data_IF_904225359141
#
_entry.id   IF_904225359141
#
_cell.length_a   1.000
_cell.length_b   1.000
_cell.length_c   1.000
_cell.angle_alpha   90.00
_cell.angle_beta   90.00
_cell.angle_gamma   90.00
#
_symmetry.space_group_name_H-M   'P 1'
#
loop_
_entity.id
_entity.type
_entity.pdbx_description
1 polymer ?
#
# COMPACT_ATOMS: atom_id res chain seq x y z
N UNK A 1 -14.98 -9.18 1.28
CA UNK A 1 -15.76 -7.88 1.93
C UNK A 1 -16.45 -8.51 3.49
N UNK A 2 -16.09 -7.90 4.65
CA UNK A 2 -17.12 -8.27 5.85
C UNK A 2 -17.28 -7.00 6.46
N UNK A 3 -18.52 -6.93 7.14
CA UNK A 3 -19.57 -5.92 7.80
C UNK A 3 -18.50 -5.42 9.53
N UNK A 4 -18.16 -4.68 9.28
CA UNK A 4 -17.52 -3.86 10.58
C UNK A 4 -19.12 -3.81 11.73
N UNK A 5 -19.55 -4.90 11.94
CA UNK A 5 -20.60 -5.05 13.03
C UNK A 5 -20.76 -4.12 14.18
N UNK A 6 -19.48 -3.48 14.59
CA UNK A 6 -19.74 -2.29 15.25
C UNK A 6 -19.81 -0.69 14.87
N UNK A 7 -19.92 -0.92 13.56
CA UNK A 7 -20.06 0.78 12.48
C UNK A 7 -21.04 -0.08 11.53
N UNK A 8 -21.67 -0.60 11.31
CA UNK A 8 -22.61 -0.96 10.71
C UNK A 8 -22.13 -0.57 8.81
N UNK A 9 -20.84 -0.59 9.00
CA UNK A 9 -20.12 -0.49 7.44
C UNK A 9 -19.17 -1.23 6.77
N UNK A 10 -19.62 -1.65 5.77
CA UNK A 10 -18.32 -2.95 4.76
C UNK A 10 -17.37 -2.32 4.56
N UNK A 11 -16.55 -2.05 5.10
CA UNK A 11 -14.94 -2.34 5.10
C UNK A 11 -14.52 -3.50 4.17
N UNK A 12 -13.63 -2.85 2.95
CA UNK A 12 -12.67 -4.10 2.25
C UNK A 12 -11.83 -4.37 2.88
N UNK A 13 -12.03 -5.50 3.65
CA UNK A 13 -10.92 -6.50 3.89
C UNK A 13 -9.87 -6.93 2.81
N UNK A 14 -8.69 -6.18 2.94
CA UNK A 14 -7.77 -6.50 2.30
C UNK A 14 -7.49 -7.74 2.45
N UNK A 15 -7.50 -9.01 1.37
CA UNK A 15 -7.58 -10.57 1.45
C UNK A 15 -6.10 -10.50 0.80
N UNK A 16 -5.08 -10.79 2.04
CA UNK A 16 -3.56 -11.29 1.67
C UNK A 16 -3.67 -12.32 0.79
N UNK A 17 -3.86 -11.84 -0.59
CA UNK A 17 -3.68 -13.35 -1.75
C UNK A 17 -2.31 -13.34 -2.33
N UNK A 18 -1.96 -14.68 -2.15
CA UNK A 18 -0.50 -15.08 -2.92
C UNK A 18 -0.81 -15.01 -4.32
N UNK A 19 -1.60 -14.10 -5.01
CA UNK A 19 -1.72 -13.62 -6.33
C UNK A 19 -0.55 -11.92 -6.36
N UNK A 20 0.21 -12.59 -7.78
CA UNK A 20 0.78 -11.24 -8.64
C UNK A 20 -0.14 -10.03 -8.65
N UNK A 21 0.77 -9.35 -8.05
CA UNK A 21 -0.33 -7.81 -7.68
C UNK A 21 1.06 -6.42 -8.93
N UNK A 22 2.22 -6.98 -8.54
CA UNK A 22 3.02 -5.88 -9.75
C UNK A 22 3.90 -7.09 -10.24
N UNK A 23 4.08 -6.61 -11.88
CA UNK A 23 5.75 -7.35 -12.70
C UNK A 23 6.28 -6.64 -12.67
N UNK A 24 7.62 -6.59 -12.55
CA UNK A 24 8.39 -5.54 -12.91
C UNK A 24 9.96 -6.38 -13.40
N UNK A 25 10.56 -6.10 -14.50
CA UNK A 25 11.61 -6.76 -14.81
C UNK A 25 11.72 -8.63 -14.82
N UNK A 26 10.85 -8.97 -15.39
CA UNK A 26 10.11 -10.43 -15.41
C UNK A 26 9.96 -11.17 -13.74
N UNK A 27 10.09 -9.84 -12.50
CA UNK A 27 10.03 -10.35 -11.15
C UNK A 27 8.31 -9.98 -11.26
N UNK A 28 7.61 -11.14 -10.21
CA UNK A 28 6.58 -11.14 -9.35
C UNK A 28 6.58 -10.31 -8.62
N UNK A 29 5.71 -9.74 -7.67
CA UNK A 29 5.47 -9.25 -6.75
C UNK A 29 4.12 -9.63 -6.36
N UNK A 30 3.55 -10.63 -5.41
CA UNK A 30 2.55 -10.71 -4.74
C UNK A 30 1.65 -9.53 -3.97
N UNK A 31 0.59 -9.51 -3.73
CA UNK A 31 -0.16 -8.42 -2.61
C UNK A 31 0.21 -8.56 -1.28
N UNK A 32 0.65 -9.80 -1.25
CA UNK A 32 1.41 -9.90 0.62
C UNK A 32 2.60 -9.07 0.18
N UNK A 33 3.55 -9.52 -0.62
CA UNK A 33 4.65 -8.24 -0.92
C UNK A 33 4.51 -7.20 -0.81
N UNK A 34 3.59 -6.68 -1.65
CA UNK A 34 3.36 -5.36 -1.78
C UNK A 34 3.14 -4.42 -0.59
N UNK A 35 1.97 -5.20 0.46
CA UNK A 35 1.15 -4.86 1.25
C UNK A 35 2.43 -4.42 2.63
N UNK A 36 3.41 -5.53 2.66
CA UNK A 36 4.44 -5.65 3.40
C UNK A 36 5.42 -4.67 3.14
N UNK A 37 5.65 -4.30 1.43
CA UNK A 37 6.63 -2.98 1.02
C UNK A 37 5.75 -2.00 1.82
N UNK A 38 4.44 -1.42 1.27
CA UNK A 38 3.82 -0.57 1.65
C UNK A 38 3.71 -0.12 3.09
N UNK A 39 3.76 -1.14 4.08
CA UNK A 39 3.63 -0.88 5.65
C UNK A 39 5.14 -0.48 6.08
N UNK A 40 6.06 -1.30 5.34
CA UNK A 40 7.60 -0.54 5.31
C UNK A 40 7.95 0.57 5.67
N UNK A 41 7.30 1.23 4.34
CA UNK A 41 7.36 2.60 3.99
C UNK A 41 6.75 3.27 5.03
N UNK A 42 5.73 3.29 4.92
CA UNK A 42 4.58 3.94 6.18
C UNK A 42 5.13 4.04 7.27
N UNK A 43 5.94 3.13 7.75
CA UNK A 43 6.51 2.95 9.45
C UNK A 43 7.73 4.02 9.23
N UNK A 44 8.33 4.08 8.23
CA UNK A 44 10.42 5.10 8.11
C UNK A 44 9.17 6.56 7.74
N UNK A 45 8.11 7.04 7.44
CA UNK A 45 7.58 8.14 6.88
C UNK A 45 6.86 9.41 8.14
N UNK A 46 7.69 10.29 7.78
CA UNK A 46 7.19 11.24 8.97
C UNK A 46 6.38 12.38 7.96
N UNK A 47 5.28 11.72 8.23
CA UNK A 47 4.04 12.47 7.53
C UNK A 47 2.91 12.40 8.15
N UNK A 48 1.84 13.58 8.36
CA UNK A 48 1.27 13.59 9.28
C UNK A 48 -0.06 14.15 7.98
N UNK A 49 -1.22 14.24 8.15
CA UNK A 49 -2.77 14.00 7.26
C UNK A 49 -2.77 15.43 6.67
N UNK A 50 -2.86 15.72 5.83
CA UNK A 50 -2.74 16.74 4.56
C UNK A 50 -1.46 17.33 4.70
N UNK A 51 -0.24 16.76 4.52
CA UNK A 51 0.77 17.17 4.27
C UNK A 51 1.31 16.46 2.36
N UNK A 52 1.49 17.37 2.21
CA UNK A 52 1.85 17.78 0.58
C UNK A 52 3.45 16.42 0.10
N UNK A 53 2.75 14.81 -0.03
CA UNK A 53 4.37 14.42 -0.54
C UNK A 53 4.40 14.79 -2.00
N UNK A 54 5.66 14.54 -2.22
CA UNK A 54 6.05 14.96 -3.60
C UNK A 54 6.92 13.64 -3.51
N UNK A 55 6.74 12.73 -4.98
CA UNK A 55 7.13 11.20 -5.36
C UNK A 55 7.97 11.66 -6.12
N UNK A 56 9.34 11.63 -6.63
CA UNK A 56 10.32 11.36 -7.56
C UNK A 56 11.06 9.86 -7.72
N UNK A 57 10.16 9.29 -9.01
CA UNK A 57 10.92 7.97 -8.72
C UNK A 57 10.88 7.08 -10.37
N UNK A 58 11.67 7.01 -10.77
CA UNK A 58 11.63 5.97 -12.02
C UNK A 58 10.50 5.38 -11.97
N UNK A 59 9.77 4.66 -13.36
CA UNK A 59 9.26 3.44 -13.15
C UNK A 59 9.48 2.69 -12.60
N UNK A 60 9.60 2.25 -11.49
CA UNK A 60 9.68 1.04 -10.65
C UNK A 60 9.00 0.79 -9.25
N UNK A 61 8.64 -0.45 -8.30
CA UNK A 61 7.32 -0.84 -7.74
C UNK A 61 7.45 0.13 -6.83
N UNK A 62 8.68 0.51 -5.79
CA UNK A 62 8.82 1.60 -4.85
C UNK A 62 8.02 2.93 -5.35
N UNK A 63 7.81 3.00 -6.41
CA UNK A 63 6.86 4.26 -6.11
C UNK A 63 5.81 4.17 -6.45
N UNK A 64 4.89 3.08 -6.33
CA UNK A 64 3.56 2.28 -5.77
C UNK A 64 3.55 2.51 -4.22
N UNK A 65 4.74 1.71 -3.83
CA UNK A 65 5.31 1.62 -2.49
C UNK A 65 5.07 2.79 -1.41
N UNK A 66 5.94 3.58 -2.35
CA UNK A 66 5.39 5.16 -1.45
C UNK A 66 4.27 5.79 -1.38
N UNK A 67 3.55 5.44 -2.99
CA UNK A 67 2.09 6.12 -2.96
C UNK A 67 1.15 5.94 -1.91
N UNK A 68 0.94 4.25 -1.58
CA UNK A 68 0.34 3.75 -0.96
C UNK A 68 0.89 3.79 0.39
N UNK A 69 1.99 3.72 1.07
CA UNK A 69 2.65 4.45 1.65
C UNK A 69 2.29 5.68 2.55
N UNK A 70 2.30 6.76 1.60
CA UNK A 70 1.66 8.30 2.11
C UNK A 70 0.39 8.15 2.53
N UNK A 71 -0.39 7.87 1.28
CA UNK A 71 -2.04 7.59 1.76
C UNK A 71 -2.42 6.53 3.01
N UNK A 72 -1.64 5.84 3.71
CA UNK A 72 -1.85 4.76 4.43
C UNK A 72 -1.55 6.31 5.78
N UNK A 73 -0.64 6.86 5.99
CA UNK A 73 -0.69 7.78 6.65
C UNK A 73 -1.28 8.72 7.04
N UNK A 74 -2.09 9.66 6.08
CA UNK A 74 -2.93 10.91 6.10
C UNK A 74 -2.50 11.33 4.97
#
# INVERSE_FOLDING_TARGET
MEVDLKKGTVVPRLRERGKTALIHKAKSITYRELIENIKSFAYLLDVAPGDRVAIISENRPEWVYALFAVWQRG
#
